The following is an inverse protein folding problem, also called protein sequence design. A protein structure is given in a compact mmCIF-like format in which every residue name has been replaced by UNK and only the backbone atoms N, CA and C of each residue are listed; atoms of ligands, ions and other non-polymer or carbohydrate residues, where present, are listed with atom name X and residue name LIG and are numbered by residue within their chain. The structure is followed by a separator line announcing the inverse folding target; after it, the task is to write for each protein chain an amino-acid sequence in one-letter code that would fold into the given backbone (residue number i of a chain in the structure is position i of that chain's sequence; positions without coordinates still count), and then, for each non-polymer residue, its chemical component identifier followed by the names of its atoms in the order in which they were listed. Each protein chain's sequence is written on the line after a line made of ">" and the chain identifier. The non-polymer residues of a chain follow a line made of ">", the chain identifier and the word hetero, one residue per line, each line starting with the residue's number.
data_IF_321631248292
#
_entry.id   IF_321631248292
#
_cell.length_a   1.000
_cell.length_b   1.000
_cell.length_c   1.000
_cell.angle_alpha   90.00
_cell.angle_beta   90.00
_cell.angle_gamma   90.00
#
_symmetry.space_group_name_H-M   'P 1'
#
loop_
_entity.id
_entity.type
_entity.pdbx_description
1 polymer ?
#
# COMPACT_ATOMS: atom_id res chain seq x y z
N UNK A 1 -9.78 -17.33 37.45
CA UNK A 1 -10.43 -16.86 38.17
C UNK A 1 -10.74 -15.27 37.71
N UNK A 2 -11.83 -14.95 38.89
CA UNK A 2 -12.77 -13.47 38.41
C UNK A 2 -11.85 -12.30 39.36
N UNK A 3 -11.70 -11.72 38.90
CA UNK A 3 -11.43 -10.20 40.39
C UNK A 3 -12.56 -9.23 39.80
N UNK A 4 -12.30 -8.10 40.79
CA UNK A 4 -12.91 -6.76 40.17
C UNK A 4 -12.29 -5.82 40.25
N UNK A 5 -11.97 -4.58 39.98
CA UNK A 5 -11.81 -3.32 40.47
C UNK A 5 -12.91 -1.86 40.59
N UNK A 6 -12.39 -0.91 41.37
CA UNK A 6 -12.77 0.16 41.64
C UNK A 6 -13.99 0.66 39.79
N UNK A 7 -14.98 1.17 40.27
CA UNK A 7 -15.97 1.25 38.77
C UNK A 7 -15.58 2.78 38.53
N UNK A 8 -14.91 3.31 39.20
CA UNK A 8 -14.59 4.69 39.08
C UNK A 8 -13.20 4.43 37.96
N UNK A 9 -12.73 4.05 37.93
CA UNK A 9 -12.11 3.96 36.67
C UNK A 9 -12.41 3.86 35.33
N UNK A 10 -13.73 3.18 35.24
CA UNK A 10 -14.54 3.26 33.78
C UNK A 10 -14.86 4.73 33.44
N UNK A 11 -14.27 6.10 34.32
CA UNK A 11 -14.09 6.90 33.96
C UNK A 11 -13.13 7.49 32.71
N UNK A 12 -12.09 6.52 32.51
CA UNK A 12 -10.97 6.74 31.91
C UNK A 12 -11.66 5.87 30.45
N UNK A 13 -10.83 5.90 29.31
CA UNK A 13 -11.24 5.45 27.93
C UNK A 13 -11.00 3.85 28.03
N UNK A 14 -11.49 3.15 27.63
CA UNK A 14 -11.59 1.19 27.64
C UNK A 14 -10.31 1.41 27.09
N UNK A 15 -9.84 1.85 26.12
CA UNK A 15 -8.20 1.51 25.37
C UNK A 15 -7.21 0.92 26.54
N UNK A 16 -7.03 2.39 27.55
CA UNK A 16 -5.98 2.61 28.54
C UNK A 16 -6.15 1.51 29.15
N UNK A 17 -7.29 0.86 29.92
CA UNK A 17 -7.92 0.13 31.08
C UNK A 17 -7.66 -1.36 30.37
N UNK A 18 -8.22 -1.77 29.24
CA UNK A 18 -8.20 -3.22 28.57
C UNK A 18 -6.36 -2.91 28.31
N UNK A 19 -5.40 -1.78 27.71
CA UNK A 19 -3.93 -2.09 27.96
C UNK A 19 -3.71 -2.37 28.89
N UNK A 20 -3.33 -1.63 29.93
CA UNK A 20 -3.05 -2.12 31.36
C UNK A 20 -2.96 -3.57 31.91
N UNK A 21 -4.40 -3.85 31.63
CA UNK A 21 -4.83 -5.22 31.90
C UNK A 21 -4.04 -6.26 30.92
N UNK A 22 -4.50 -6.39 30.08
CA UNK A 22 -3.91 -6.77 28.55
C UNK A 22 -2.23 -7.18 28.86
N UNK A 23 -1.37 -6.42 28.80
CA UNK A 23 -0.37 -6.15 28.55
C UNK A 23 0.95 -5.71 29.74
N UNK A 24 0.24 -5.15 30.91
CA UNK A 24 0.80 -5.14 32.29
C UNK A 24 1.02 -6.15 33.20
N UNK A 25 -0.69 -6.65 32.73
CA UNK A 25 -1.11 -8.16 34.22
C UNK A 25 -1.13 -8.80 33.46
N UNK A 26 -1.41 -9.22 31.99
CA UNK A 26 -2.22 -10.43 31.44
C UNK A 26 -2.95 -10.81 31.91
N UNK A 27 -4.35 -10.52 32.41
CA UNK A 27 -6.04 -10.13 32.63
C UNK A 27 -6.13 -10.08 31.10
N UNK A 28 -7.54 -10.88 31.19
CA UNK A 28 -8.80 -10.51 30.12
C UNK A 28 -9.39 -9.32 30.62
N UNK A 29 -10.02 -8.39 29.95
CA UNK A 29 -11.19 -7.41 30.07
C UNK A 29 -12.53 -8.18 29.79
N UNK A 30 -13.13 -7.56 31.01
CA UNK A 30 -14.64 -8.22 30.53
C UNK A 30 -15.31 -7.04 30.24
N UNK A 31 -16.37 -7.65 28.99
CA UNK A 31 -17.72 -6.60 28.72
C UNK A 31 -19.03 -7.10 29.05
N UNK A 32 -19.75 -5.96 29.19
CA UNK A 32 -21.16 -6.41 29.19
C UNK A 32 -21.67 -6.83 28.11
N UNK A 33 -22.86 -7.21 28.05
CA UNK A 33 -23.77 -8.13 26.98
C UNK A 33 -23.86 -7.11 26.27
N UNK A 34 -23.92 -5.53 26.51
CA UNK A 34 -24.29 -4.83 25.53
C UNK A 34 -23.15 -4.11 24.86
N UNK A 35 -21.86 -4.66 25.23
CA UNK A 35 -20.04 -4.22 24.60
C UNK A 35 -19.27 -3.30 25.64
N UNK A 36 -20.19 -2.38 26.80
CA UNK A 36 -19.26 -1.78 27.43
C UNK A 36 -18.40 -2.18 28.40
N UNK A 37 -17.35 -1.71 28.61
CA UNK A 37 -16.31 -2.97 29.96
C UNK A 37 -16.75 -2.51 31.18
N UNK A 38 -16.75 -3.58 31.45
CA UNK A 38 -17.14 -4.35 33.04
C UNK A 38 -16.00 -3.71 34.05
N UNK A 39 -16.68 -3.66 35.62
CA UNK A 39 -15.37 -3.53 36.55
C UNK A 39 -15.17 -4.93 36.88
N UNK A 40 -14.57 -5.74 36.01
CA UNK A 40 -14.33 -6.90 35.99
C UNK A 40 -13.33 -7.07 35.20
N UNK A 41 -12.07 -8.23 35.75
CA UNK A 41 -11.22 -8.98 34.67
C UNK A 41 -11.53 -10.44 35.02
N UNK A 42 -10.58 -11.28 34.13
CA UNK A 42 -10.06 -12.24 34.79
C UNK A 42 -8.65 -13.22 34.28
N UNK A 43 -8.21 -13.57 35.25
CA UNK A 43 -7.05 -13.80 35.16
C UNK A 43 -6.60 -15.56 35.38
N UNK A 44 -5.54 -16.26 35.22
CA UNK A 44 -5.31 -17.11 34.65
C UNK A 44 -4.30 -17.76 36.36
N UNK A 45 -4.83 -18.55 37.31
CA UNK A 45 -3.83 -18.85 38.14
C UNK A 45 -3.58 -20.44 38.33
N UNK A 46 -2.80 -21.06 38.61
CA UNK A 46 -1.66 -22.17 38.76
C UNK A 46 -2.55 -23.15 39.76
N UNK A 47 -4.02 -22.80 40.52
CA UNK A 47 -3.92 -23.72 41.11
C UNK A 47 -5.49 -23.99 41.11
N UNK A 48 -6.37 -24.63 41.21
CA UNK A 48 -7.58 -25.12 41.52
C UNK A 48 -8.19 -24.34 42.11
N UNK A 49 -8.67 -23.57 43.20
CA UNK A 49 -9.14 -22.35 43.82
C UNK A 49 -8.54 -21.63 44.36
N UNK A 50 -8.43 -20.49 44.78
CA UNK A 50 -8.34 -19.87 45.72
C UNK A 50 -9.51 -19.62 47.13
N UNK A 51 -9.17 -20.44 48.10
CA UNK A 51 -10.16 -20.38 49.00
C UNK A 51 -10.02 -19.25 50.02
N UNK A 52 -8.86 -18.59 50.44
CA UNK A 52 -9.11 -17.74 51.38
C UNK A 52 -9.11 -16.13 50.80
N UNK A 53 -9.38 -16.07 49.15
CA UNK A 53 -9.42 -15.27 48.81
C UNK A 53 -7.54 -13.78 48.13
N UNK A 54 -6.73 -14.22 49.16
CA UNK A 54 -5.66 -13.87 48.67
C UNK A 54 -5.19 -13.66 47.59
N UNK A 55 -5.56 -14.44 46.45
CA UNK A 55 -4.65 -14.17 45.33
C UNK A 55 -5.67 -13.21 44.63
N UNK A 56 -6.48 -13.50 44.35
CA UNK A 56 -7.94 -12.04 44.41
C UNK A 56 -7.36 -10.95 44.81
N UNK A 57 -7.30 -10.66 46.12
CA UNK A 57 -7.33 -9.40 46.56
C UNK A 57 -5.61 -8.72 46.46
N UNK A 58 -4.62 -9.72 46.43
CA UNK A 58 -3.63 -9.32 45.54
C UNK A 58 -3.47 -8.92 43.69
N UNK A 59 -4.31 -9.38 43.26
CA UNK A 59 -4.44 -9.17 41.78
C UNK A 59 -4.90 -7.46 41.66
N UNK A 60 -6.14 -7.69 42.39
CA UNK A 60 -7.59 -6.08 42.40
C UNK A 60 -6.28 -5.37 43.10
N UNK A 61 -5.74 -5.54 43.86
CA UNK A 61 -4.63 -4.50 44.89
C UNK A 61 -3.51 -4.08 44.00
N UNK A 62 -2.81 -5.04 43.06
CA UNK A 62 -1.88 -4.41 41.63
C UNK A 62 -2.61 -3.52 40.86
N UNK A 63 -3.67 -4.20 40.16
CA UNK A 63 -4.43 -3.62 39.04
C UNK A 63 -4.94 -2.23 39.35
N UNK A 64 -5.38 -2.05 40.78
CA UNK A 64 -5.89 -0.79 41.36
C UNK A 64 -4.59 0.40 40.83
N UNK A 65 -3.78 -0.47 41.69
CA UNK A 65 -2.00 0.99 41.77
C UNK A 65 -2.57 1.25 39.95
N UNK A 66 -1.81 0.40 39.45
CA UNK A 66 -1.78 0.86 38.00
C UNK A 66 -2.46 1.66 36.87
N UNK A 67 -4.14 1.04 37.53
CA UNK A 67 -4.90 2.06 37.01
C UNK A 67 -5.20 3.76 37.79
N UNK A 68 -4.48 3.81 38.83
CA UNK A 68 -4.51 4.83 39.46
C UNK A 68 -2.97 5.41 38.89
N UNK A 69 -2.43 5.10 38.57
CA UNK A 69 -1.15 5.33 37.12
C UNK A 69 -1.49 6.01 36.12
N UNK A 70 -2.29 5.06 35.57
CA UNK A 70 -3.03 5.72 34.26
C UNK A 70 -3.66 6.71 34.11
N UNK A 71 -4.85 6.68 35.54
CA UNK A 71 -5.45 8.08 36.01
C UNK A 71 -4.76 9.43 36.17
N UNK A 72 -3.76 8.95 36.80
CA UNK A 72 -2.78 10.41 37.24
C UNK A 72 -2.18 10.54 35.98
N UNK A 73 -1.82 10.05 34.72
CA UNK A 73 -0.73 10.68 33.71
C UNK A 73 -1.98 11.18 32.55
N UNK A 74 -3.34 10.27 32.42
CA UNK A 74 -4.51 10.72 31.80
C UNK A 74 -5.12 12.36 32.15
N UNK A 75 -4.80 12.44 33.32
CA UNK A 75 -5.12 13.81 33.84
C UNK A 75 -3.90 14.79 33.79
N UNK A 76 -3.06 14.23 34.55
CA UNK A 76 -1.69 15.44 34.11
C UNK A 76 -1.65 15.59 32.49
N UNK A 77 -1.38 14.98 31.53
CA UNK A 77 -1.00 15.32 30.20
C UNK A 77 -2.22 15.88 29.58
N UNK A 78 -3.81 16.27 30.07
CA UNK A 78 -4.34 16.59 29.66
C UNK A 78 -4.54 18.48 30.08
N UNK A 79 -3.58 18.90 31.26
CA UNK A 79 -3.33 20.38 31.75
C UNK A 79 -2.79 20.73 30.81
N UNK A 80 -2.29 20.78 29.68
CA UNK A 80 -1.79 21.30 28.28
C UNK A 80 -2.48 20.66 27.11
N UNK A 81 -2.03 21.34 26.04
CA UNK A 81 -3.00 20.87 24.45
C UNK A 81 -2.48 19.66 23.96
N UNK A 82 -2.95 18.37 23.29
CA UNK A 82 -1.84 17.67 22.59
C UNK A 82 -0.82 18.95 21.40
N UNK A 83 -1.55 19.17 21.08
CA UNK A 83 -0.84 20.62 20.30
C UNK A 83 0.55 20.92 20.95
N UNK A 84 0.25 21.34 22.01
CA UNK A 84 1.48 21.78 23.39
C UNK A 84 3.09 21.04 23.32
N UNK A 85 2.82 19.62 23.43
CA UNK A 85 3.88 18.74 22.96
C UNK A 85 4.56 18.76 21.37
N UNK A 86 4.06 19.10 20.78
CA UNK A 86 4.59 19.50 19.42
C UNK A 86 6.33 19.65 19.71
N UNK A 87 6.79 20.53 19.87
CA UNK A 87 8.14 20.69 19.99
C UNK A 87 8.93 20.31 20.81
N UNK A 88 8.00 19.20 21.87
CA UNK A 88 8.95 18.28 22.57
C UNK A 88 9.60 17.13 22.22
N UNK A 89 8.65 17.32 20.80
CA UNK A 89 9.00 16.06 19.12
C UNK A 89 10.87 16.29 19.12
N UNK A 90 11.09 17.83 19.25
CA UNK A 90 12.43 17.65 18.34
C UNK A 90 13.87 17.15 19.34
N UNK A 91 13.53 16.39 20.94
CA UNK A 91 14.44 16.04 21.45
C UNK A 91 14.35 14.46 21.22
N UNK A 92 12.89 13.83 21.02
CA UNK A 92 12.45 12.31 20.44
C UNK A 92 13.44 12.08 19.06
N UNK A 93 14.38 11.42 19.28
CA UNK A 93 15.04 10.96 17.83
C UNK A 93 14.32 9.98 17.07
N UNK A 94 13.94 10.33 15.97
CA UNK A 94 13.64 8.88 14.95
C UNK A 94 14.40 8.08 14.70
N UNK A 95 15.44 8.82 13.84
CA UNK A 95 16.56 8.07 13.35
C UNK A 95 17.80 9.06 12.78
N UNK A 96 19.11 8.62 13.77
CA UNK A 96 20.33 9.70 13.71
C UNK A 96 20.54 11.10 12.30
N UNK A 97 20.41 10.05 11.29
CA UNK A 97 20.79 10.57 10.07
C UNK A 97 19.24 11.43 9.51
N UNK A 98 17.76 11.24 10.33
CA UNK A 98 16.85 11.36 9.47
C UNK A 98 16.31 12.54 10.56
N UNK A 99 16.90 12.83 11.76
CA UNK A 99 16.51 13.63 12.64
C UNK A 99 15.22 12.68 13.74
N UNK A 100 14.78 14.09 14.35
CA UNK A 100 13.72 14.26 15.59
C UNK A 100 12.58 13.75 14.79
N UNK A 101 11.42 13.37 15.92
CA UNK A 101 10.06 12.98 15.60
C UNK A 101 9.44 14.25 14.97
N UNK A 102 9.55 15.65 15.43
CA UNK A 102 9.09 17.16 14.81
C UNK A 102 9.66 16.87 13.56
N UNK A 103 11.10 16.56 13.30
CA UNK A 103 11.43 16.83 11.60
C UNK A 103 10.59 15.91 10.95
N UNK A 104 10.15 14.52 11.42
CA UNK A 104 9.04 13.55 10.86
C UNK A 104 7.59 14.16 10.69
N UNK A 105 7.38 14.68 11.82
CA UNK A 105 5.81 15.17 11.38
C UNK A 105 5.84 16.16 10.51
N UNK A 106 6.73 17.42 10.25
CA UNK A 106 6.52 18.14 9.38
C UNK A 106 6.90 17.48 7.75
N UNK A 107 7.41 16.42 7.57
CA UNK A 107 7.37 15.56 6.19
C UNK A 107 6.20 14.71 6.30
N UNK A 108 5.40 14.56 7.08
CA UNK A 108 4.18 13.86 7.37
C UNK A 108 3.30 14.87 6.94
N UNK A 109 3.03 16.20 7.40
CA UNK A 109 2.04 17.43 7.05
C UNK A 109 2.37 17.18 5.48
N UNK A 110 3.38 17.93 5.08
CA UNK A 110 3.81 17.94 3.52
C UNK A 110 3.15 16.73 2.73
N UNK A 111 3.49 15.84 3.35
CA UNK A 111 3.02 14.71 2.30
C UNK A 111 1.56 14.58 2.79
N UNK A 112 0.89 14.60 3.50
CA UNK A 112 -0.49 14.14 4.17
C UNK A 112 -1.38 14.82 3.15
N UNK A 113 -1.00 16.74 3.18
CA UNK A 113 -1.45 17.74 2.42
C UNK A 113 -1.32 17.17 0.63
N UNK A 114 0.03 16.71 0.16
CA UNK A 114 -0.20 16.69 -0.84
C UNK A 114 -0.98 15.22 -1.45
N UNK A 115 -1.01 14.09 -0.27
CA UNK A 115 -1.92 13.08 -0.76
C UNK A 115 -3.63 13.67 -0.77
N UNK A 116 -4.04 14.65 -0.02
CA UNK A 116 -5.48 15.21 -0.70
C UNK A 116 -5.82 16.20 -1.95
N UNK A 117 -4.47 16.52 -1.81
CA UNK A 117 -4.50 17.78 -3.18
C UNK A 117 -4.71 16.69 -4.32
N UNK A 118 -3.81 15.75 -4.13
CA UNK A 118 -3.85 14.60 -5.48
C UNK A 118 -5.44 13.85 -5.54
N UNK A 119 -5.84 13.81 -4.17
CA UNK A 119 -7.40 12.93 -4.21
C UNK A 119 -8.42 13.87 -4.89
N UNK A 120 -8.06 15.18 -4.29
CA UNK A 120 -9.36 16.54 -5.04
C UNK A 120 -9.25 16.92 -6.54
N UNK A 121 -7.82 16.73 -6.85
CA UNK A 121 -7.64 17.00 -8.41
C UNK A 121 -8.27 15.38 -9.24
N UNK A 122 -8.61 14.40 -8.59
CA UNK A 122 -8.96 13.35 -9.13
C UNK A 122 -10.38 13.33 -8.40
N UNK A 123 -11.34 14.57 -8.17
CA UNK A 123 -12.57 14.49 -8.03
C UNK A 123 -13.11 13.67 -6.31
N UNK A 124 -12.17 13.56 -5.44
CA UNK A 124 -12.65 12.89 -4.32
C UNK A 124 -12.37 14.27 -2.95
N UNK A 125 -13.75 14.51 -2.90
CA UNK A 125 -13.84 15.91 -1.79
C UNK A 125 -13.83 16.08 -0.96
N UNK A 126 -14.10 14.23 0.24
CA UNK A 126 -14.06 13.89 1.14
C UNK A 126 -12.66 14.16 2.11
N UNK A 127 -11.75 14.78 1.78
CA UNK A 127 -10.60 14.90 2.54
C UNK A 127 -10.12 16.30 2.19
N UNK A 128 -10.08 17.19 3.18
CA UNK A 128 -9.44 17.98 3.37
C UNK A 128 -8.27 18.51 3.23
N UNK A 129 -7.57 19.08 3.05
CA UNK A 129 -6.19 19.32 3.15
C UNK A 129 -6.03 20.04 4.52
N UNK A 130 -6.78 21.08 5.11
CA UNK A 130 -6.34 21.48 6.57
C UNK A 130 -6.84 20.38 7.33
N UNK A 131 -7.43 19.62 7.18
CA UNK A 131 -7.78 18.13 8.45
C UNK A 131 -6.94 17.70 8.48
N UNK A 132 -5.98 17.30 7.34
CA UNK A 132 -4.94 16.53 6.78
C UNK A 132 -3.72 16.95 7.83
N UNK A 133 -3.44 18.31 7.43
CA UNK A 133 -2.46 19.18 7.81
C UNK A 133 -2.44 19.13 9.59
N UNK A 134 -3.42 19.30 10.04
CA UNK A 134 -4.18 19.37 11.31
C UNK A 134 -3.81 17.85 12.43
N UNK A 135 -4.30 17.06 11.65
CA UNK A 135 -4.70 16.01 11.84
C UNK A 135 -2.65 14.56 12.14
N UNK A 136 -2.37 15.51 10.92
CA UNK A 136 -0.69 15.14 10.74
C UNK A 136 0.02 16.24 11.63
N UNK A 137 -0.15 16.83 12.26
CA UNK A 137 0.64 17.83 12.82
C UNK A 137 0.23 17.51 14.67
N UNK A 138 -0.84 16.48 14.88
CA UNK A 138 -0.80 16.21 15.81
C UNK A 138 -0.39 14.61 15.89
N UNK A 139 -0.20 13.94 15.38
CA UNK A 139 0.02 12.56 15.21
C UNK A 139 0.55 11.69 15.47
N UNK A 140 2.15 12.37 15.95
CA UNK A 140 2.92 11.79 16.84
C UNK A 140 3.13 12.92 18.16
N UNK A 141 2.33 13.61 18.49
CA UNK A 141 2.32 14.17 19.86
C UNK A 141 2.74 13.74 20.90
N UNK A 142 1.84 12.68 21.12
CA UNK A 142 1.45 11.58 22.07
C UNK A 142 2.82 10.93 22.52
N UNK A 143 3.41 11.32 22.22
CA UNK A 143 5.43 10.42 21.86
C UNK A 143 5.85 10.84 22.64
N UNK A 144 5.70 12.27 23.39
CA UNK A 144 6.10 13.38 24.34
C UNK A 144 5.16 13.36 25.45
N UNK A 145 4.21 12.65 25.69
CA UNK A 145 3.17 12.20 26.57
C UNK A 145 3.77 11.55 27.87
N UNK A 146 3.37 11.39 29.30
CA UNK A 146 3.75 11.06 30.04
C UNK A 146 3.19 8.96 30.17
N UNK A 147 1.49 9.33 29.70
CA UNK A 147 1.05 8.43 29.48
C UNK A 147 1.23 7.07 28.61
N UNK A 148 2.07 7.46 27.09
CA UNK A 148 2.87 6.78 26.36
C UNK A 148 4.76 6.50 26.74
N UNK A 149 5.26 7.39 27.47
CA UNK A 149 6.25 7.04 28.27
C UNK A 149 5.76 5.38 28.76
N UNK A 150 4.94 5.70 29.64
CA UNK A 150 4.55 4.56 30.73
C UNK A 150 4.22 3.53 30.21
N UNK A 151 3.06 3.37 28.81
CA UNK A 151 2.31 2.55 28.15
C UNK A 151 2.43 2.98 26.87
N UNK A 152 3.88 2.31 25.95
CA UNK A 152 4.33 2.39 25.14
C UNK A 152 3.35 1.69 23.68
N UNK A 153 2.68 0.95 23.60
CA UNK A 153 1.42 0.37 23.20
C UNK A 153 -0.03 1.05 22.78
N UNK A 154 0.12 2.38 23.84
CA UNK A 154 -1.07 3.50 23.59
C UNK A 154 -0.74 4.69 22.92
N UNK A 155 0.36 4.11 22.43
CA UNK A 155 0.78 5.58 21.21
C UNK A 155 0.10 5.63 19.70
N UNK A 156 -0.65 7.01 18.97
CA UNK A 156 -1.14 6.75 18.24
C UNK A 156 -2.72 7.10 18.67
N UNK A 157 -3.17 6.11 19.61
CA UNK A 157 -4.35 6.27 20.22
C UNK A 157 -4.50 6.77 21.44
N UNK A 158 -3.70 6.54 22.25
CA UNK A 158 -4.27 8.33 23.33
C UNK A 158 -3.98 9.71 22.53
N UNK A 159 -3.01 10.08 21.40
CA UNK A 159 -3.11 11.09 20.91
C UNK A 159 -4.78 10.89 20.21
N UNK A 160 -5.56 10.49 19.79
CA UNK A 160 -6.65 10.51 19.32
C UNK A 160 -7.50 10.77 20.50
N UNK A 161 -7.45 10.13 21.34
CA UNK A 161 -8.52 10.56 22.41
C UNK A 161 -8.21 11.66 23.37
N UNK A 162 -7.01 12.26 23.33
CA UNK A 162 -6.64 13.44 23.80
C UNK A 162 -6.91 14.31 22.82
N UNK A 163 -6.70 14.12 21.63
CA UNK A 163 -7.13 15.27 20.58
C UNK A 163 -8.96 15.27 20.74
N UNK A 164 -9.50 14.62 20.65
CA UNK A 164 -11.24 14.55 20.80
C UNK A 164 -11.51 14.99 21.58
N UNK A 165 -11.03 14.59 23.02
CA UNK A 165 -11.13 15.21 24.72
C UNK A 165 -11.20 16.65 24.62
N UNK A 166 -10.01 17.43 23.77
CA UNK A 166 -9.65 18.61 23.46
C UNK A 166 -10.38 19.59 22.51
N UNK A 167 -11.63 18.91 22.23
CA UNK A 167 -12.74 19.29 21.12
C UNK A 167 -12.17 19.20 19.50
N UNK A 168 -11.10 18.88 19.33
CA UNK A 168 -10.64 18.33 18.17
C UNK A 168 -12.11 17.80 17.38
N UNK A 169 -12.29 17.97 16.08
CA UNK A 169 -13.48 17.36 15.05
C UNK A 169 -12.83 15.98 15.06
N UNK A 170 -14.34 14.83 15.03
CA UNK A 170 -14.23 13.55 14.87
C UNK A 170 -13.20 13.29 13.80
N UNK A 171 -13.00 13.51 12.70
CA UNK A 171 -12.23 13.22 11.08
C UNK A 171 -10.87 14.14 11.61
N UNK A 172 -10.66 14.67 12.86
CA UNK A 172 -8.88 15.10 13.41
C UNK A 172 -8.89 13.75 13.78
N UNK A 173 -9.36 13.60 14.98
CA UNK A 173 -9.15 12.66 16.36
C UNK A 173 -9.24 11.33 15.52
N UNK A 174 -10.16 11.09 14.86
CA UNK A 174 -9.86 9.86 14.31
C UNK A 174 -8.54 9.12 13.18
N UNK A 175 -8.53 10.22 12.57
CA UNK A 175 -7.09 10.17 11.82
C UNK A 175 -6.00 10.40 12.53
N UNK A 176 -5.82 10.65 13.48
CA UNK A 176 -4.65 10.76 14.29
C UNK A 176 -4.66 9.31 15.55
N UNK A 177 -5.98 8.69 15.51
CA UNK A 177 -5.59 7.73 16.52
C UNK A 177 -5.50 6.77 15.58
N UNK A 178 -5.94 6.29 14.66
CA UNK A 178 -5.62 5.61 13.45
C UNK A 178 -4.25 5.97 12.28
N UNK A 179 -3.51 6.74 12.60
CA UNK A 179 -2.80 7.15 11.89
C UNK A 179 -1.74 5.93 11.68
N UNK A 180 -1.37 4.76 12.54
CA UNK A 180 -0.25 3.78 12.42
C UNK A 180 -0.98 2.50 12.12
N UNK A 181 -2.70 2.77 11.62
CA UNK A 181 -3.08 1.68 10.90
C UNK A 181 -2.88 1.46 9.51
N UNK A 182 -2.75 0.56 8.95
CA UNK A 182 -2.93 -1.19 9.56
C UNK A 182 -1.40 -1.13 9.94
N UNK A 183 -1.63 -2.07 11.20
CA UNK A 183 -0.15 -2.43 11.79
C UNK A 183 -0.16 -3.73 10.97
N UNK A 184 -0.60 -4.33 10.33
CA UNK A 184 -0.70 -5.95 9.81
C UNK A 184 -1.82 -6.00 8.64
N UNK A 185 -1.82 -7.35 8.46
CA UNK A 185 -2.46 -7.51 6.76
C UNK A 185 -4.01 -7.49 7.70
N UNK A 186 -4.36 -7.92 8.70
CA UNK A 186 -5.64 -8.52 9.24
C UNK A 186 -5.76 -7.15 10.14
N UNK A 187 -5.16 -6.42 10.49
CA UNK A 187 -6.07 -5.03 11.34
C UNK A 187 -6.68 -4.07 10.11
N UNK A 188 -7.67 -3.24 10.47
CA UNK A 188 -8.10 -2.36 9.64
C UNK A 188 -7.56 -1.37 9.21
N UNK A 189 -7.71 -0.79 8.16
CA UNK A 189 -7.27 0.41 7.56
C UNK A 189 -7.66 2.10 8.31
N UNK A 190 -7.34 2.73 7.86
CA UNK A 190 -7.75 3.91 8.93
C UNK A 190 -9.43 4.62 8.34
N UNK A 191 -10.11 4.95 9.18
CA UNK A 191 -11.77 4.79 9.17
C UNK A 191 -11.95 5.60 8.00
N UNK A 192 -11.48 7.01 8.23
CA UNK A 192 -11.96 8.12 7.27
C UNK A 192 -10.08 8.52 6.44
N UNK A 193 -10.93 9.51 5.17
CA UNK A 193 -9.88 9.95 4.40
C UNK A 193 -8.13 10.47 4.72
N UNK A 194 -9.07 11.21 5.90
CA UNK A 194 -7.81 12.17 6.57
C UNK A 194 -6.87 11.40 7.11
N UNK A 195 -7.33 9.61 7.71
CA UNK A 195 -6.31 9.10 8.20
C UNK A 195 -6.00 8.13 7.46
N UNK A 196 -6.36 8.10 6.32
CA UNK A 196 -6.07 7.56 5.19
C UNK A 196 -4.42 7.96 4.62
N UNK A 197 -4.72 9.40 4.35
CA UNK A 197 -3.43 10.28 4.06
C UNK A 197 -2.54 10.40 5.21
N UNK A 198 -2.84 10.32 6.34
CA UNK A 198 -1.75 10.69 7.35
C UNK A 198 -0.61 9.54 7.45
N UNK A 199 -1.74 8.33 7.58
CA UNK A 199 -1.36 6.78 7.67
C UNK A 199 0.05 6.53 6.45
N UNK A 200 -0.59 6.96 4.97
CA UNK A 200 0.00 6.49 4.21
C UNK A 200 1.36 7.53 3.94
N UNK A 201 1.33 9.27 4.67
CA UNK A 201 2.57 9.75 4.60
C UNK A 201 3.11 9.10 5.34
N UNK A 202 2.66 9.12 6.45
CA UNK A 202 3.93 8.26 7.67
C UNK A 202 4.36 6.99 7.18
N UNK A 203 4.21 6.10 6.82
CA UNK A 203 4.60 4.96 6.24
C UNK A 203 5.76 5.09 4.52
N UNK A 204 5.11 5.93 4.11
CA UNK A 204 6.27 6.37 3.01
C UNK A 204 6.91 7.15 3.22
N UNK A 205 6.90 8.12 4.34
CA UNK A 205 8.41 8.54 5.02
C UNK A 205 9.34 7.86 5.45
N UNK A 206 9.09 7.10 6.22
CA UNK A 206 9.60 6.06 6.48
C UNK A 206 9.84 4.96 5.75
N UNK A 207 9.64 4.59 4.63
CA UNK A 207 9.71 3.79 3.67
C UNK A 207 11.10 4.63 2.84
N UNK A 208 10.69 5.84 2.04
CA UNK A 208 11.62 6.68 1.43
C UNK A 208 12.91 6.47 2.28
N UNK A 209 12.57 7.58 3.73
CA UNK A 209 13.56 8.04 4.57
C UNK A 209 14.55 7.26 4.59
N UNK A 210 14.31 5.66 5.01
CA UNK A 210 14.86 4.55 5.54
C UNK A 210 16.06 4.53 4.44
N UNK A 211 15.48 3.94 2.85
CA UNK A 211 16.26 3.66 1.94
C UNK A 211 17.28 5.05 1.78
N UNK A 212 16.67 6.48 1.70
CA UNK A 212 17.75 7.49 1.49
C UNK A 212 18.86 7.36 2.74
N UNK A 213 18.81 6.47 3.53
CA UNK A 213 19.88 6.49 4.59
C UNK A 213 20.39 5.03 4.58
N UNK A 214 20.52 4.37 3.42
CA UNK A 214 20.88 2.86 3.38
C UNK A 214 20.21 2.10 4.12
N UNK A 215 19.63 2.19 4.91
CA UNK A 215 18.49 1.01 5.86
C UNK A 215 17.68 0.72 4.92
N UNK A 216 17.92 -0.59 4.32
CA UNK A 216 17.42 -1.32 3.49
C UNK A 216 16.60 -2.85 4.13
N UNK A 217 15.76 -3.36 3.92
CA UNK A 217 15.32 -4.31 4.79
C UNK A 217 16.30 -5.55 3.91
N UNK A 218 16.41 -6.87 4.77
CA UNK A 218 17.72 -8.04 4.50
C UNK A 218 16.09 -8.71 4.79
N UNK A 219 16.94 -10.10 4.23
CA UNK A 219 16.27 -11.33 4.79
C UNK A 219 15.94 -11.72 6.26
N UNK A 220 16.46 -11.35 6.84
CA UNK A 220 17.07 -11.55 8.77
C UNK A 220 16.59 -10.65 9.28
N UNK A 221 16.25 -9.27 9.12
CA UNK A 221 16.26 -7.51 9.79
C UNK A 221 15.25 -6.92 9.20
N UNK A 222 14.29 -6.14 9.45
CA UNK A 222 13.69 -5.09 9.39
C UNK A 222 13.69 -4.21 10.55
N UNK A 223 14.72 -3.34 10.88
CA UNK A 223 14.30 -2.71 12.16
C UNK A 223 13.27 -1.33 12.20
N UNK A 224 13.02 -1.14 11.14
CA UNK A 224 12.15 -0.27 11.13
C UNK A 224 10.74 -0.49 10.96
N UNK A 225 10.56 -1.80 10.76
CA UNK A 225 9.41 -2.72 10.12
C UNK A 225 8.71 -1.85 8.67
N UNK A 226 9.72 -1.55 7.36
CA UNK A 226 9.36 -1.03 6.42
C UNK A 226 8.67 -2.27 5.47
N UNK A 227 8.73 -3.48 5.76
CA UNK A 227 7.96 -4.39 5.37
C UNK A 227 6.13 -4.54 5.27
N UNK A 228 6.43 -4.16 7.06
CA UNK A 228 5.23 -3.99 7.27
C UNK A 228 4.44 -2.02 6.46
N UNK A 229 5.09 -1.56 7.41
CA UNK A 229 4.54 -0.16 6.77
C UNK A 229 4.50 -0.18 5.09
N UNK A 230 5.23 -0.56 4.27
CA UNK A 230 5.08 -1.16 2.39
C UNK A 230 3.68 -2.06 2.14
N UNK A 231 3.34 -2.47 3.02
CA UNK A 231 2.27 -3.35 3.45
C UNK A 231 0.55 -2.93 3.84
N UNK A 232 1.30 -1.80 4.62
CA UNK A 232 0.41 -1.03 5.22
C UNK A 232 -0.42 0.33 3.72
N UNK A 233 0.31 0.91 3.29
CA UNK A 233 0.33 1.49 1.94
C UNK A 233 -0.47 0.82 0.95
N UNK A 234 -0.13 -0.29 0.76
CA UNK A 234 -0.76 -0.99 -0.52
C UNK A 234 -1.85 -1.77 -0.24
N UNK A 235 -2.42 -2.07 1.10
CA UNK A 235 -3.82 -2.07 1.72
C UNK A 235 -4.43 -0.95 1.95
N UNK A 236 -3.96 0.17 2.02
CA UNK A 236 -5.02 1.49 2.47
C UNK A 236 -4.99 2.12 0.94
N UNK A 237 -4.33 1.90 -0.16
CA UNK A 237 -4.84 2.28 -1.87
C UNK A 237 -5.80 1.03 -1.88
N UNK A 238 -5.43 -0.23 -1.93
CA UNK A 238 -6.44 -1.29 -2.79
C UNK A 238 -7.68 -1.33 -1.76
N UNK A 239 -7.93 -0.94 -0.62
CA UNK A 239 -9.21 -1.01 -0.02
C UNK A 239 -10.02 -0.34 0.02
N UNK A 240 -9.27 1.53 0.12
CA UNK A 240 -10.85 2.86 -0.04
C UNK A 240 -10.15 2.60 -1.52
N UNK A 241 -9.64 1.89 -2.67
CA UNK A 241 -9.53 2.12 -4.24
C UNK A 241 -8.87 3.65 -4.52
N UNK A 242 -7.84 4.47 -3.86
CA UNK A 242 -7.19 5.29 -3.60
C UNK A 242 -6.72 5.20 -5.34
N UNK A 243 -6.66 6.69 -6.01
CA UNK A 243 -6.39 6.13 -6.96
C UNK A 243 -5.40 7.12 -6.80
N UNK A 244 -3.42 6.59 -7.42
CA UNK A 244 -2.56 7.35 -7.39
C UNK A 244 -1.41 6.88 -7.58
N UNK A 245 -0.56 7.68 -8.20
CA UNK A 245 0.98 6.93 -8.83
C UNK A 245 2.06 6.71 -7.35
N UNK A 246 2.44 5.81 -7.83
CA UNK A 246 2.87 5.17 -6.57
C UNK A 246 4.67 5.95 -6.93
N UNK A 247 5.46 6.26 -8.17
CA UNK A 247 5.96 7.15 -8.20
C UNK A 247 6.18 8.30 -8.10
N UNK A 248 4.95 8.74 -8.39
CA UNK A 248 5.20 10.58 -7.86
C UNK A 248 4.55 10.40 -6.23
N UNK A 249 4.25 9.44 -5.67
CA UNK A 249 4.09 9.40 -4.28
C UNK A 249 5.40 9.35 -3.71
N UNK A 250 6.57 7.96 -4.15
CA UNK A 250 7.64 8.54 -3.89
C UNK A 250 8.75 9.66 -4.28
N UNK A 251 8.10 10.26 -5.14
CA UNK A 251 9.25 11.23 -5.76
C UNK A 251 8.47 12.62 -4.55
N UNK A 252 7.22 12.74 -4.00
CA UNK A 252 6.79 14.04 -2.96
C UNK A 252 7.70 13.61 -1.66
N UNK A 253 7.86 12.56 -1.65
CA UNK A 253 8.50 12.14 -0.57
C UNK A 253 9.80 12.36 -0.53
N UNK A 254 10.96 11.63 -1.38
CA UNK A 254 12.59 12.38 -1.79
C UNK A 254 12.47 13.53 -1.76
N UNK A 255 11.38 14.72 -2.64
CA UNK A 255 11.23 16.10 -2.72
C UNK A 255 10.74 16.17 -0.48
N UNK A 256 10.31 15.82 -0.12
CA UNK A 256 9.78 16.00 1.22
C UNK A 256 11.36 16.25 2.26
N UNK A 257 11.87 15.44 2.23
CA UNK A 257 13.59 14.53 2.20
C UNK A 257 14.71 15.81 2.60
N UNK A 258 14.31 16.64 1.13
CA UNK A 258 15.05 17.56 0.37
C UNK A 258 15.04 19.04 0.92
N UNK A 259 13.64 19.23 1.07
CA UNK A 259 12.97 20.47 1.77
C UNK A 259 13.13 20.44 3.27
N UNK A 260 12.96 19.51 4.19
CA UNK A 260 13.02 19.99 5.65
C UNK A 260 14.50 19.39 6.18
N UNK A 261 15.08 19.76 7.43
CA UNK A 261 15.99 19.13 7.85
C UNK A 261 15.52 18.35 8.44
N UNK A 262 16.71 17.10 8.85
CA UNK A 262 18.33 17.08 8.41
C UNK A 262 17.85 16.73 6.41
N UNK A 263 18.25 17.73 5.69
CA UNK A 263 17.82 17.16 4.14
C UNK A 263 18.86 16.04 3.69
N UNK A 264 18.83 15.23 3.01
CA UNK A 264 18.37 14.06 2.67
C UNK A 264 18.33 13.94 1.21
N UNK A 265 18.90 13.20 -0.11
CA UNK A 265 19.01 13.25 -1.14
C UNK A 265 18.42 11.58 -1.41
N UNK A 266 17.84 11.47 -2.36
CA UNK A 266 16.78 10.26 -3.00
C UNK A 266 17.76 10.06 -4.34
N UNK A 267 18.33 9.12 -4.66
CA UNK A 267 18.64 8.93 -5.77
C UNK A 267 17.56 8.30 -6.96
N UNK A 268 17.43 8.37 -8.00
CA UNK A 268 16.94 7.72 -8.90
C UNK A 268 16.76 6.38 -8.98
N UNK A 269 18.16 5.61 -8.87
CA UNK A 269 18.06 4.11 -8.30
C UNK A 269 17.35 3.72 -7.18
N UNK A 270 17.34 4.91 -6.04
CA UNK A 270 16.41 4.57 -4.86
C UNK A 270 15.31 5.01 -5.25
N UNK A 271 15.05 5.31 -5.87
CA UNK A 271 13.50 5.80 -6.12
C UNK A 271 12.56 4.65 -6.98
N UNK A 272 13.95 3.90 -7.51
CA UNK A 272 13.43 2.40 -8.61
C UNK A 272 13.23 1.34 -7.42
N UNK A 273 14.22 1.51 -6.78
CA UNK A 273 14.08 0.43 -5.18
C UNK A 273 13.24 0.48 -4.21
N UNK A 274 12.57 1.88 -3.85
CA UNK A 274 11.37 1.65 -3.07
C UNK A 274 10.48 1.44 -3.94
N UNK A 275 10.17 1.77 -5.47
CA UNK A 275 8.96 0.86 -5.90
C UNK A 275 8.58 0.09 -6.16
N UNK A 276 9.73 -0.64 -6.41
CA UNK A 276 9.82 -2.50 -6.68
C UNK A 276 9.46 -3.13 -5.36
N UNK A 277 10.04 -2.47 -3.88
CA UNK A 277 9.87 -3.25 -2.98
C UNK A 277 8.56 -2.45 -2.14
N UNK A 278 8.10 -1.91 -2.82
CA UNK A 278 6.19 -1.26 -2.38
C UNK A 278 5.37 -2.40 -3.58
N UNK A 279 5.98 -2.54 -4.79
CA UNK A 279 5.47 -3.06 -5.90
C UNK A 279 5.30 -5.05 -5.79
N UNK A 280 6.34 -5.10 -5.01
CA UNK A 280 6.69 -6.73 -4.41
C UNK A 280 5.87 -7.40 -2.91
N UNK A 281 5.30 -6.19 -2.77
CA UNK A 281 4.40 -5.93 -1.28
C UNK A 281 2.67 -6.34 -2.02
N UNK A 282 2.63 -5.82 -3.18
CA UNK A 282 1.41 -5.72 -4.22
C UNK A 282 0.92 -7.38 -4.57
N UNK A 283 2.09 -7.77 -5.30
CA UNK A 283 2.29 -8.66 -5.94
C UNK A 283 1.73 -10.06 -4.78
N UNK A 284 1.95 -9.84 -3.26
CA UNK A 284 2.02 -10.62 -2.83
C UNK A 284 0.37 -10.43 -2.59
N UNK A 285 0.08 -9.46 -2.00
CA UNK A 285 -1.06 -9.10 -1.66
C UNK A 285 -2.36 -9.54 -2.80
N UNK A 286 -2.12 -9.17 -3.92
CA UNK A 286 -2.62 -10.04 -5.04
C UNK A 286 -2.82 -10.93 -5.09
N UNK A 287 -1.83 -12.07 -4.98
CA UNK A 287 -1.69 -13.75 -4.86
C UNK A 287 -2.62 -13.96 -3.45
N UNK A 288 -2.53 -13.81 -2.10
CA UNK A 288 -2.74 -14.48 -1.18
C UNK A 288 -4.33 -13.65 -1.06
N UNK A 289 -4.31 -12.75 -0.84
CA UNK A 289 -5.73 -12.16 -0.54
C UNK A 289 -6.79 -12.03 -2.14
N UNK A 290 -6.06 -11.85 -3.04
CA UNK A 290 -7.00 -11.25 -4.41
C UNK A 290 -7.14 -12.59 -4.86
N UNK A 291 -6.21 -13.89 -4.71
CA UNK A 291 -6.87 -15.27 -5.23
C UNK A 291 -6.02 -15.42 -6.73
N UNK A 292 -5.57 -14.20 -7.96
CA UNK A 292 -5.08 -14.41 -8.69
C UNK A 292 -3.62 -15.20 -8.30
N UNK A 293 -3.52 -15.53 -9.63
CA UNK A 293 -2.75 -16.90 -10.19
C UNK A 293 -0.88 -15.75 -10.60
N UNK A 294 -0.25 -16.67 -10.06
CA UNK A 294 1.19 -16.02 -10.51
C UNK A 294 1.64 -15.41 -11.52
N UNK A 295 1.50 -15.82 -12.93
CA UNK A 295 1.39 -15.94 -13.81
C UNK A 295 0.47 -14.27 -14.58
N UNK A 296 -0.75 -14.26 -13.94
CA UNK A 296 -1.51 -13.47 -13.80
C UNK A 296 -1.00 -11.88 -13.25
N UNK A 297 -0.58 -11.99 -11.75
CA UNK A 297 0.34 -10.86 -11.41
C UNK A 297 1.73 -10.72 -12.42
N UNK A 298 2.09 -11.75 -13.03
CA UNK A 298 3.82 -11.51 -13.16
C UNK A 298 2.93 -10.65 -14.90
N UNK A 299 2.25 -11.09 -15.51
CA UNK A 299 1.80 -10.69 -16.57
C UNK A 299 1.52 -8.95 -16.40
N UNK A 300 0.78 -8.90 -15.68
CA UNK A 300 0.08 -7.16 -15.35
C UNK A 300 1.18 -6.41 -14.95
N UNK A 301 1.77 -6.78 -13.70
CA UNK A 301 2.71 -6.09 -13.55
C UNK A 301 4.12 -5.70 -14.29
N UNK A 302 4.41 -6.02 -15.50
CA UNK A 302 5.08 -6.03 -16.24
C UNK A 302 5.02 -4.90 -17.46
N UNK A 303 3.39 -5.27 -17.40
CA UNK A 303 3.00 -4.10 -18.03
C UNK A 303 2.82 -2.59 -17.42
N UNK A 304 3.75 -2.66 -16.19
CA UNK A 304 3.72 -1.37 -15.42
C UNK A 304 2.26 -1.68 -14.42
N UNK A 305 2.75 -1.71 -13.25
CA UNK A 305 1.89 -1.57 -11.74
C UNK A 305 1.92 0.14 -10.61
N UNK A 306 2.13 0.84 -11.76
CA UNK A 306 2.25 2.18 -10.78
C UNK A 306 1.09 3.55 -10.34
N UNK A 307 -0.04 2.30 -10.77
CA UNK A 307 -1.45 2.91 -9.88
C UNK A 307 -1.52 1.30 -9.61
N UNK A 308 -1.99 1.06 -8.43
CA UNK A 308 -2.42 -0.39 -7.99
C UNK A 308 -3.91 -0.60 -8.36
N UNK A 309 -4.75 0.10 -7.83
CA UNK A 309 -6.48 0.07 -8.23
C UNK A 309 -6.08 -0.02 -10.01
N UNK A 310 -5.46 0.61 -10.71
CA UNK A 310 -5.42 0.18 -12.36
C UNK A 310 -5.13 -0.88 -12.49
N UNK A 311 -3.70 -1.47 -11.53
CA UNK A 311 -3.37 -2.93 -11.81
C UNK A 311 -4.61 -4.33 -11.27
N UNK A 312 -5.32 -3.80 -10.12
CA UNK A 312 -6.59 -4.86 -9.78
C UNK A 312 -7.35 -4.70 -10.52
N UNK A 313 -8.00 -4.10 -11.68
CA UNK A 313 -9.23 -3.63 -12.59
C UNK A 313 -8.39 -4.42 -13.93
N UNK A 314 -6.91 -4.42 -14.00
CA UNK A 314 -6.65 -4.97 -14.92
C UNK A 314 -6.33 -6.55 -15.12
N UNK A 315 -6.26 -6.99 -13.49
CA UNK A 315 -6.17 -8.44 -12.98
C UNK A 315 -7.67 -8.91 -12.92
N UNK A 316 -8.55 -8.42 -12.70
CA UNK A 316 -9.69 -8.80 -12.93
C UNK A 316 -10.52 -9.16 -14.27
N UNK A 317 -9.88 -8.08 -15.32
CA UNK A 317 -10.32 -8.38 -16.37
C UNK A 317 -9.66 -9.84 -17.28
N UNK A 318 -8.21 -9.51 -16.84
CA UNK A 318 -7.04 -10.59 -17.43
C UNK A 318 -7.37 -11.97 -16.84
N UNK A 319 -8.41 -12.55 -15.15
CA UNK A 319 -8.64 -13.38 -14.88
C UNK A 319 -10.26 -14.07 -15.85
N UNK A 320 -11.44 -12.86 -15.50
CA UNK A 320 -12.09 -13.31 -16.73
C UNK A 320 -11.95 -13.38 -18.30
N UNK A 321 -11.25 -13.08 -18.56
CA UNK A 321 -10.87 -13.42 -20.23
C UNK A 321 -10.27 -14.67 -20.36
N UNK A 322 -9.36 -15.37 -19.61
CA UNK A 322 -8.46 -16.25 -19.42
C UNK A 322 -9.45 -17.65 -19.52
N UNK A 323 -10.37 -17.29 -19.12
CA UNK A 323 -11.68 -18.28 -18.81
C UNK A 323 -12.58 -18.54 -20.72
N UNK A 324 -11.90 -17.52 -21.54
CA UNK A 324 -12.03 -17.87 -23.37
C UNK A 324 -11.32 -18.60 -24.08
N UNK A 325 -11.88 -18.84 -25.28
CA UNK A 325 -10.80 -20.37 -26.39
C UNK A 325 -10.68 -19.54 -27.07
N UNK A 326 -10.64 -18.37 -26.95
CA UNK A 326 -8.92 -17.48 -27.46
C UNK A 326 -8.13 -16.77 -27.27
N UNK A 327 -7.99 -16.81 -25.67
CA UNK A 327 -6.88 -16.32 -25.34
C UNK A 327 -6.12 -17.06 -24.94
N UNK A 328 -5.93 -18.34 -24.87
CA UNK A 328 -4.63 -19.12 -24.19
C UNK A 328 -3.69 -19.07 -25.40
N UNK A 329 -4.66 -19.61 -26.98
CA UNK A 329 -3.62 -19.44 -28.27
C UNK A 329 -3.06 -18.54 -28.35
N UNK A 330 -3.57 -17.30 -28.23
CA UNK A 330 -3.16 -15.80 -28.32
C UNK A 330 -1.46 -15.66 -27.38
N UNK A 331 -2.08 -15.88 -26.31
CA UNK A 331 -0.82 -15.87 -25.30
C UNK A 331 0.54 -17.01 -25.95
N UNK A 332 0.26 -17.85 -26.43
CA UNK A 332 1.11 -18.93 -27.41
C UNK A 332 1.77 -18.05 -28.21
N UNK A 333 0.87 -17.35 -28.94
CA UNK A 333 1.45 -16.28 -29.97
C UNK A 333 2.37 -15.09 -29.66
N UNK A 334 1.79 -14.56 -28.56
CA UNK A 334 2.15 -13.66 -28.20
C UNK A 334 3.82 -13.71 -27.63
N UNK A 335 4.08 -14.84 -27.05
CA UNK A 335 5.60 -15.44 -26.42
C UNK A 335 6.08 -16.02 -27.61
N UNK A 336 5.60 -16.57 -29.10
CA UNK A 336 6.43 -16.81 -30.00
C UNK A 336 6.75 -15.80 -30.28
N UNK A 337 6.17 -14.47 -30.29
CA UNK A 337 6.34 -13.19 -31.04
C UNK A 337 8.08 -12.54 -30.09
N UNK A 338 7.74 -12.25 -28.53
CA UNK A 338 8.78 -11.92 -27.62
C UNK A 338 10.11 -12.97 -28.05
N UNK A 339 9.55 -14.09 -28.06
CA UNK A 339 11.28 -14.61 -28.54
C UNK A 339 11.67 -14.35 -29.55
N UNK A 340 10.93 -14.15 -30.78
CA UNK A 340 11.51 -14.09 -32.25
C UNK A 340 12.30 -12.42 -32.07
N UNK A 341 11.47 -11.46 -31.56
CA UNK A 341 12.05 -10.33 -31.03
C UNK A 341 13.49 -10.12 -30.40
N UNK A 342 13.72 -10.79 -29.19
CA UNK A 342 14.85 -11.58 -28.12
C UNK A 342 15.83 -11.76 -29.24
N UNK A 343 15.44 -13.20 -29.80
CA UNK A 343 16.55 -13.59 -30.72
C UNK A 343 17.20 -12.14 -31.55
N UNK A 344 16.53 -11.24 -32.10
CA UNK A 344 16.95 -10.54 -33.54
C UNK A 344 17.21 -9.15 -32.20
N UNK A 345 17.79 -9.40 -31.04
CA UNK A 345 18.24 -8.29 -29.95
C UNK A 345 17.28 -6.89 -30.19
N UNK A 346 16.16 -7.25 -30.50
CA UNK A 346 15.52 -5.85 -30.56
C UNK A 346 14.49 -5.90 -29.61
N UNK A 347 14.69 -5.18 -28.12
CA UNK A 347 14.06 -4.66 -27.26
C UNK A 347 12.39 -4.28 -26.82
N UNK A 348 11.67 -4.83 -26.42
CA UNK A 348 10.21 -4.34 -26.83
C UNK A 348 9.66 -2.51 -26.52
N UNK A 349 10.34 -1.89 -26.31
CA UNK A 349 10.17 -0.29 -26.60
C UNK A 349 11.81 0.45 -27.87
N UNK A 350 11.99 -0.71 -28.50
CA UNK A 350 12.86 -0.24 -29.89
C UNK A 350 11.78 0.31 -30.65
N UNK A 351 11.68 1.92 -31.09
CA UNK A 351 10.85 2.59 -32.02
C UNK A 351 11.62 2.23 -33.26
N UNK A 352 10.38 1.27 -33.73
CA UNK A 352 11.23 0.85 -35.26
C UNK A 352 9.79 0.82 -36.19
N UNK A 353 9.29 2.23 -37.08
CA UNK A 353 8.24 2.03 -37.78
C UNK A 353 8.18 1.24 -38.54
N UNK A 354 6.85 0.57 -38.71
CA UNK A 354 6.35 -0.02 -40.02
C UNK A 354 6.76 0.71 -41.19
N UNK A 355 6.92 0.27 -41.92
CA UNK A 355 7.16 0.85 -43.54
C UNK A 355 5.61 0.17 -44.26
N UNK A 356 4.93 0.57 -44.71
CA UNK A 356 3.67 0.18 -45.10
C UNK A 356 4.10 -0.32 -47.16
N UNK A 357 4.86 -0.10 -47.45
CA UNK A 357 5.24 0.34 -49.01
C UNK A 357 6.43 -1.35 -48.87
N UNK A 358 6.97 -1.72 -47.79
CA UNK A 358 7.49 -3.38 -47.32
C UNK A 358 6.72 -4.33 -47.30
N UNK A 359 5.56 -4.53 -47.03
CA UNK A 359 4.81 -5.10 -46.68
C UNK A 359 4.45 -6.16 -48.29
N UNK A 360 4.82 -7.44 -48.13
CA UNK A 360 4.82 -8.00 -49.35
C UNK A 360 3.62 -8.80 -49.43
N UNK A 361 3.18 -9.59 -48.78
CA UNK A 361 2.19 -10.64 -48.56
C UNK A 361 1.03 -10.31 -48.02
N UNK A 362 -0.28 -10.10 -48.61
CA UNK A 362 -1.35 -9.72 -47.84
C UNK A 362 -1.71 -10.45 -46.55
N UNK A 363 -1.14 -10.99 -46.19
CA UNK A 363 -0.95 -11.09 -44.53
C UNK A 363 -0.61 -10.36 -43.95
N UNK A 364 0.44 -9.61 -44.18
CA UNK A 364 0.98 -8.71 -43.58
C UNK A 364 0.12 -7.21 -43.59
N UNK A 365 -0.24 -7.13 -44.84
CA UNK A 365 -1.42 -6.17 -45.00
C UNK A 365 -2.44 -6.53 -43.79
N UNK A 366 -2.64 -7.39 -44.01
CA UNK A 366 -4.07 -7.38 -43.32
C UNK A 366 -3.52 -7.50 -41.62
N UNK A 367 -2.64 -8.17 -40.71
CA UNK A 367 -2.10 -7.82 -39.66
C UNK A 367 -1.85 -6.37 -39.06
N UNK A 368 -1.11 -5.57 -40.32
CA UNK A 368 -0.80 -4.45 -40.13
C UNK A 368 -2.34 -3.69 -39.53
N UNK A 369 -3.13 -3.49 -40.81
CA UNK A 369 -4.29 -3.01 -40.54
C UNK A 369 -5.30 -3.54 -39.25
N UNK A 370 -5.21 -4.42 -39.22
CA UNK A 370 -6.31 -5.34 -37.75
C UNK A 370 -5.42 -4.76 -36.78
N UNK A 371 -3.59 -4.54 -36.86
CA UNK A 371 -3.25 -3.85 -35.06
C UNK A 371 -3.60 -2.69 -34.92
N UNK A 372 -3.63 -1.48 -36.06
CA UNK A 372 -3.86 -0.18 -35.99
C UNK A 372 -5.13 0.04 -35.82
N UNK A 373 -6.50 -0.99 -36.41
CA UNK A 373 -7.65 -0.90 -35.66
C UNK A 373 -7.58 -0.93 -34.23
N UNK A 374 -6.95 -2.20 -33.89
CA UNK A 374 -7.60 -2.76 -32.44
C UNK A 374 -6.77 -1.92 -31.80
N UNK A 375 -5.57 -1.49 -32.08
CA UNK A 375 -4.77 -0.53 -31.43
C UNK A 375 -6.00 0.81 -30.30
N UNK A 376 -6.26 1.48 -31.62
CA UNK A 376 -7.25 2.64 -31.57
C UNK A 376 -8.27 2.25 -30.70
N UNK A 377 -9.54 1.25 -30.49
CA UNK A 377 -10.04 0.71 -29.96
C UNK A 377 -9.89 0.45 -28.58
N UNK A 378 -7.97 -1.05 -28.49
CA UNK A 378 -7.59 -0.93 -26.80
C UNK A 378 -7.52 0.41 -26.21
N UNK A 379 -7.02 1.69 -26.81
CA UNK A 379 -7.19 2.77 -26.61
C UNK A 379 -8.12 3.82 -25.74
N UNK A 380 -9.02 3.37 -26.49
CA UNK A 380 -10.21 3.83 -26.55
C UNK A 380 -10.82 3.55 -24.73
N UNK A 381 -11.20 2.06 -25.08
CA UNK A 381 -11.77 1.04 -23.96
C UNK A 381 -10.75 0.97 -22.43
N UNK A 382 -9.23 1.49 -22.83
CA UNK A 382 -8.50 1.61 -21.54
C UNK A 382 -8.27 2.86 -21.31
N UNK A 383 -8.63 3.67 -21.74
CA UNK A 383 -9.10 5.38 -21.02
C UNK A 383 -10.18 5.49 -20.37
N UNK A 384 -11.45 4.54 -20.77
CA UNK A 384 -12.42 4.68 -20.30
C UNK A 384 -12.71 3.54 -18.92
N UNK A 385 -11.18 2.28 -18.56
CA UNK A 385 -11.24 1.69 -17.40
C UNK A 385 -12.06 0.31 -17.94
N UNK A 386 -12.39 0.27 -19.37
CA UNK A 386 -13.12 -1.21 -19.96
C UNK A 386 -11.61 -2.26 -20.31
N UNK A 387 -11.41 -2.54 -19.47
CA UNK A 387 -10.36 -3.91 -19.60
C UNK A 387 -10.60 -4.88 -20.52
N UNK A 388 -11.78 -5.33 -19.98
CA UNK A 388 -12.46 -6.12 -20.41
C UNK A 388 -12.72 -6.54 -21.69
N UNK A 389 -13.49 -5.59 -22.19
CA UNK A 389 -13.50 -4.91 -23.95
C UNK A 389 -12.47 -4.84 -24.52
N UNK A 390 -11.26 -4.62 -23.80
CA UNK A 390 -9.91 -4.12 -24.76
C UNK A 390 -9.60 -5.57 -24.81
N UNK A 391 -8.98 -6.64 -23.78
CA UNK A 391 -8.98 -7.37 -23.81
C UNK A 391 -9.82 -8.58 -24.67
N UNK A 392 -11.02 -8.58 -24.86
CA UNK A 392 -11.68 -9.47 -26.14
C UNK A 392 -11.18 -8.48 -27.73
N UNK A 393 -11.04 -7.42 -27.54
CA UNK A 393 -10.51 -6.96 -28.65
C UNK A 393 -9.46 -7.49 -29.45
N UNK A 394 -8.25 -7.70 -28.49
CA UNK A 394 -6.98 -7.88 -28.63
C UNK A 394 -7.22 -9.60 -28.86
N UNK A 395 -7.99 -10.42 -28.36
CA UNK A 395 -8.64 -11.76 -28.41
C UNK A 395 -8.99 -11.92 -29.48
N UNK A 396 -9.33 -10.73 -30.41
CA UNK A 396 -10.18 -10.91 -31.93
C UNK A 396 -9.16 -11.14 -32.69
N UNK A 397 -7.89 -10.64 -32.34
CA UNK A 397 -7.01 -10.68 -33.35
C UNK A 397 -6.38 -12.07 -33.94
N UNK A 398 -6.27 -12.62 -32.91
CA UNK A 398 -5.75 -14.48 -33.16
C UNK A 398 -5.49 -15.13 -34.62
N UNK A 399 -7.25 -14.74 -34.78
CA UNK A 399 -7.07 -15.60 -36.73
C UNK A 399 -6.01 -14.91 -37.55
N UNK A 400 -5.83 -13.42 -37.54
CA UNK A 400 -5.08 -12.46 -38.08
C UNK A 400 -3.57 -13.08 -37.89
N UNK A 401 -2.90 -12.98 -36.52
CA UNK A 401 -1.87 -13.46 -36.14
C UNK A 401 -1.86 -14.61 -36.89
N UNK A 402 -2.38 -16.08 -36.19
CA UNK A 402 -1.96 -17.25 -36.79
C UNK A 402 -2.49 -17.27 -38.64
N UNK A 403 -2.91 -16.32 -39.27
CA UNK A 403 -2.52 -16.13 -40.98
C UNK A 403 -1.51 -15.52 -41.17
N UNK A 404 -0.65 -14.86 -40.41
CA UNK A 404 0.47 -14.38 -40.66
C UNK A 404 1.75 -15.53 -40.54
N UNK A 405 1.59 -15.90 -39.14
CA UNK A 405 2.50 -16.91 -39.00
C UNK A 405 2.50 -18.06 -39.87
N UNK A 406 1.56 -18.64 -40.29
CA UNK A 406 1.15 -19.72 -41.13
C UNK A 406 1.76 -19.69 -42.79
N UNK A 407 1.85 -18.05 -43.03
CA UNK A 407 2.01 -17.67 -44.39
C UNK A 407 3.05 -16.64 -44.49
N UNK A 408 3.67 -16.08 -43.53
CA UNK A 408 5.14 -15.17 -43.74
C UNK A 408 5.93 -15.52 -42.62
N UNK A 409 7.07 -15.83 -43.16
CA UNK A 409 8.63 -16.37 -42.83
C UNK A 409 9.31 -14.79 -42.45
N UNK A 410 9.00 -14.73 -40.67
CA UNK A 410 9.66 -13.57 -40.36
C UNK A 410 11.42 -13.22 -40.78
N UNK A 411 11.94 -14.38 -40.81
CA UNK A 411 13.15 -14.18 -40.80
C UNK A 411 13.46 -14.23 -42.44
N UNK A 412 12.98 -13.09 -42.90
CA UNK A 412 13.38 -13.18 -44.63
C UNK A 412 14.67 -12.78 -44.82
N UNK A 413 15.54 -13.09 -46.07
CA UNK A 413 16.30 -12.91 -46.87
C UNK A 413 16.89 -11.45 -47.47
N UNK A 414 15.90 -10.61 -47.44
CA UNK A 414 15.63 -9.68 -47.39
C UNK A 414 16.26 -8.52 -46.18
N UNK A 415 16.90 -8.44 -45.94
CA UNK A 415 17.40 -7.38 -44.76
C UNK A 415 16.21 -6.12 -44.61
N UNK A 416 15.64 -5.42 -45.21
CA UNK A 416 14.54 -4.67 -45.31
C UNK A 416 13.53 -4.97 -44.89
N UNK A 417 13.02 -6.12 -45.48
CA UNK A 417 11.91 -6.93 -45.15
C UNK A 417 12.11 -8.14 -43.76
N UNK A 418 12.38 -7.93 -43.47
CA UNK A 418 12.80 -8.75 -42.19
C UNK A 418 12.93 -7.27 -41.30
N UNK A 419 13.17 -6.98 -41.43
CA UNK A 419 13.30 -5.09 -40.67
C UNK A 419 11.85 -4.89 -40.29
N UNK A 420 10.92 -4.79 -41.31
CA UNK A 420 10.12 -4.33 -41.36
C UNK A 420 8.87 -5.30 -40.27
N UNK A 421 9.31 -6.58 -41.10
CA UNK A 421 8.51 -7.39 -40.39
C UNK A 421 8.78 -7.70 -38.49
N UNK A 422 10.00 -7.26 -38.18
CA UNK A 422 9.80 -7.22 -36.96
C UNK A 422 9.69 -5.82 -36.17
N UNK A 423 9.80 -4.95 -37.66
CA UNK A 423 8.79 -3.74 -36.64
C UNK A 423 7.23 -4.08 -36.25
N UNK A 424 6.69 -4.83 -36.98
CA UNK A 424 5.21 -5.13 -36.90
C UNK A 424 5.10 -5.56 -35.64
N UNK A 425 5.55 -7.05 -35.78
CA UNK A 425 5.71 -7.64 -34.61
C UNK A 425 5.63 -7.04 -33.18
N UNK A 426 7.26 -5.72 -33.10
CA UNK A 426 7.23 -5.31 -32.01
C UNK A 426 6.20 -4.22 -31.89
N UNK A 427 5.55 -3.36 -33.08
CA UNK A 427 4.58 -2.81 -32.46
C UNK A 427 3.02 -3.44 -32.11
N UNK A 428 3.01 -4.73 -32.76
CA UNK A 428 1.77 -5.79 -32.14
C UNK A 428 2.22 -5.91 -30.94
N UNK A 429 3.30 -6.10 -30.22
CA UNK A 429 3.99 -6.24 -28.86
C UNK A 429 3.32 -5.23 -27.96
N UNK A 430 3.87 -4.15 -28.42
CA UNK A 430 4.40 -2.90 -27.60
C UNK A 430 2.69 -2.61 -27.27
N UNK A 431 2.05 -2.56 -27.98
CA UNK A 431 0.47 -1.39 -27.89
C UNK A 431 -0.55 -2.99 -27.26
N UNK A 432 -0.20 -4.18 -26.81
CA UNK A 432 -1.08 -4.71 -26.23
C UNK A 432 -0.49 -5.30 -24.75
N UNK A 433 0.96 -5.11 -24.68
CA UNK A 433 1.35 -5.48 -23.49
C UNK A 433 1.18 -4.01 -22.34
N UNK A 434 0.61 -2.84 -22.70
CA UNK A 434 -0.08 -1.93 -21.78
C UNK A 434 -0.92 -2.64 -20.88
N UNK A 435 -1.74 -3.47 -21.42
CA UNK A 435 -2.76 -4.25 -20.72
C UNK A 435 -2.31 -5.43 -19.68
N UNK A 436 -2.01 -6.19 -20.21
CA UNK A 436 -1.12 -6.98 -19.66
C UNK A 436 0.19 -7.82 -20.37
N UNK A 437 1.27 -8.58 -20.21
CA UNK A 437 2.34 -8.84 -20.63
C UNK A 437 2.14 -10.33 -21.14
N UNK A 438 1.44 -11.12 -22.45
CA UNK A 438 0.85 -12.15 -22.43
C UNK A 438 1.48 -13.23 -22.76
N UNK A 439 2.92 -12.75 -22.62
CA UNK A 439 4.04 -13.85 -22.34
C UNK A 439 3.76 -14.90 -21.18
N UNK A 440 3.45 -13.98 -20.63
CA UNK A 440 3.79 -14.36 -18.97
C UNK A 440 2.78 -15.84 -18.75
N UNK A 441 1.83 -15.76 -19.49
CA UNK A 441 0.96 -16.85 -19.24
C UNK A 441 0.51 -17.75 -20.26
N UNK A 442 0.77 -19.34 -19.63
CA UNK A 442 1.13 -20.88 -20.52
C UNK A 442 2.32 -21.29 -20.95
N UNK A 443 3.23 -20.58 -19.52
CA UNK A 443 4.98 -21.37 -19.79
C UNK A 443 4.53 -22.39 -18.81
N UNK A 444 5.02 -23.63 -19.46
CA UNK A 444 5.55 -24.80 -18.10
C UNK A 444 7.02 -24.23 -17.70
N UNK A 445 6.52 -23.91 -16.03
CA UNK A 445 7.30 -23.81 -14.55
C UNK A 445 8.77 -24.48 -15.81
N UNK A 446 9.95 -24.15 -15.23
CA UNK A 446 11.37 -24.83 -15.63
C UNK A 446 10.96 -25.21 -13.47
N UNK A 447 10.64 -26.24 -13.81
CA UNK A 447 10.43 -26.82 -12.28
C UNK A 447 12.14 -26.58 -11.64
#
# INVERSE_FOLDING_TARGET
>A
MQGDFDPAFLSLPDEILVTVMRDHQKYFAVEKKNGELAPHFLTVINVDKDSKGLIRAGHERVLRARFADAQFFWQSDQKCRLADYLPKLERVTYESRLGSYRDKVERIRGLACWFTEQWFNLGMLHAHVAEADRAAELAKCDLATEMVREFTELQGIVGGLYARAQGESDEIADAVYDHYRPVGLEDPIPRNLTGCAVALADKLDSVVGCFAVGIVPTGSSDPYALRRAALGIVKIILEKKLPISLSLAIGAAAKALLTHKPKRGVTPDQETQILDFILDRAKFVFRERGGFAYEEVSAVFRGGADDLVDAQKRLAALKAIRKSKNFEPLAVSFKRIRNILEKANIASGDARQVNPALLENGAERALYSAVREAAAKVQTHKRAGKYQEALETIAGLRKVVDRFFDGVMVMAENEAVRSNRLALLAELLREFTTVADFSEIGGEERR
#
